data_IF_936735014637
#
_entry.id   IF_936735014637
#
_cell.length_a   1.000
_cell.length_b   1.000
_cell.length_c   1.000
_cell.angle_alpha   90.00
_cell.angle_beta   90.00
_cell.angle_gamma   90.00
#
_symmetry.space_group_name_H-M   'P 1'
#
loop_
_entity.id
_entity.type
_entity.pdbx_description
1 polymer ?
#
# COMPACT_ATOMS: atom_id res chain seq x y z
N UNK A 1 -16.58 7.88 6.67
CA UNK A 1 -15.49 7.09 7.15
C UNK A 1 -14.88 6.05 6.38
N UNK A 2 -13.55 6.51 5.70
CA UNK A 2 -13.00 5.77 4.28
C UNK A 2 -11.96 4.46 4.94
N UNK A 3 -12.31 3.68 4.52
CA UNK A 3 -11.58 2.04 5.28
C UNK A 3 -10.62 1.60 4.28
N UNK A 4 -9.21 1.97 4.17
CA UNK A 4 -7.86 1.49 3.52
C UNK A 4 -7.67 -0.02 4.33
N UNK A 5 -7.71 -1.26 3.09
CA UNK A 5 -7.09 -2.61 3.51
C UNK A 5 -5.93 -2.89 2.52
N UNK A 6 -4.87 -2.99 3.57
CA UNK A 6 -3.34 -3.57 3.33
C UNK A 6 -3.58 -4.64 3.64
N UNK A 7 -3.05 -5.54 2.53
CA UNK A 7 -3.52 -7.11 2.31
C UNK A 7 -2.04 -7.42 1.73
N UNK A 8 -1.30 -8.28 1.76
CA UNK A 8 0.01 -8.83 1.95
C UNK A 8 1.09 -8.37 1.62
N UNK A 9 1.91 -8.67 1.13
CA UNK A 9 3.37 -7.85 1.55
C UNK A 9 3.34 -6.33 1.33
N UNK A 10 3.97 -5.41 1.29
CA UNK A 10 3.85 -3.95 0.86
C UNK A 10 5.37 -4.01 -0.19
N UNK A 11 5.01 -3.65 -1.08
CA UNK A 11 5.89 -3.83 -2.62
C UNK A 11 5.64 -2.81 -3.27
N UNK A 12 7.10 -2.48 -4.28
CA UNK A 12 7.08 -1.46 -5.02
C UNK A 12 6.12 -0.99 -6.00
N UNK A 13 5.96 -0.24 -7.08
CA UNK A 13 4.86 0.08 -7.73
C UNK A 13 5.13 -0.86 -9.18
N UNK A 14 6.79 -0.64 -9.52
CA UNK A 14 6.95 -1.82 -10.12
C UNK A 14 7.26 -2.85 -10.16
N UNK A 15 6.91 -2.96 -9.04
CA UNK A 15 6.68 -5.06 -8.74
C UNK A 15 5.18 -5.91 -8.71
N UNK A 16 4.23 -4.66 -8.49
CA UNK A 16 2.90 -5.11 -8.08
C UNK A 16 2.67 -5.73 -9.02
N UNK A 17 2.61 -5.69 -10.69
CA UNK A 17 2.51 -6.29 -11.39
C UNK A 17 2.61 -7.63 -11.68
N UNK A 18 3.66 -8.07 -10.81
CA UNK A 18 4.35 -9.38 -11.01
C UNK A 18 3.19 -10.02 -9.80
N UNK A 19 3.22 -9.75 -8.64
CA UNK A 19 1.99 -10.08 -7.55
C UNK A 19 0.22 -9.73 -8.03
N UNK A 20 -0.02 -9.29 -8.88
CA UNK A 20 -1.38 -9.65 -10.09
C UNK A 20 -1.08 -11.08 -11.18
N UNK A 21 0.20 -11.13 -11.70
CA UNK A 21 0.28 -12.05 -12.10
C UNK A 21 0.19 -13.76 -11.75
N UNK A 22 0.35 -13.60 -10.15
CA UNK A 22 0.81 -14.99 -9.69
C UNK A 22 -0.79 -15.00 -8.73
N UNK A 23 -1.67 -14.29 -8.91
CA UNK A 23 -2.64 -14.07 -8.03
C UNK A 23 -2.59 -13.76 -6.72
N UNK A 24 -1.65 -13.46 -6.32
CA UNK A 24 -1.02 -13.31 -4.46
C UNK A 24 -1.75 -11.92 -4.11
N UNK A 25 -1.98 -11.81 -3.16
CA UNK A 25 -2.32 -10.23 -2.65
C UNK A 25 -0.75 -9.67 -2.26
N UNK A 26 -0.96 -8.39 -2.23
CA UNK A 26 0.46 -7.53 -2.32
C UNK A 26 -0.32 -6.25 -2.11
N UNK A 27 -0.15 -5.34 -1.24
CA UNK A 27 -0.25 -3.85 -1.93
C UNK A 27 0.96 -3.02 -2.07
N UNK A 28 0.87 -1.34 -3.07
CA UNK A 28 1.66 -1.11 -3.23
C UNK A 28 1.66 0.71 -2.96
N UNK A 29 2.49 1.06 -2.97
CA UNK A 29 2.10 2.98 -2.76
C UNK A 29 0.27 3.21 -3.39
N UNK A 30 0.95 3.35 -4.82
CA UNK A 30 -0.23 3.37 -5.78
C UNK A 30 -1.92 2.80 -5.65
N UNK A 31 -1.50 2.17 -4.99
CA UNK A 31 -2.85 1.32 -4.65
C UNK A 31 -3.40 1.74 -3.26
N UNK A 32 -2.74 3.00 -2.71
CA UNK A 32 -3.44 3.77 -1.46
C UNK A 32 -3.98 5.12 -1.87
N UNK A 33 -5.03 5.47 -2.33
CA UNK A 33 -5.51 6.80 -2.28
C UNK A 33 -6.16 7.04 -1.12
N UNK A 34 -5.54 7.96 -0.84
CA UNK A 34 -6.03 8.70 0.40
C UNK A 34 -7.35 10.26 0.07
N UNK A 35 -8.49 10.30 0.87
CA UNK A 35 -9.10 11.07 0.63
C UNK A 35 -8.58 12.46 0.53
N UNK A 36 -8.77 13.26 -0.30
CA UNK A 36 -8.40 14.98 -0.21
C UNK A 36 -8.90 15.65 0.85
N UNK A 37 -10.04 15.43 1.83
CA UNK A 37 -10.59 16.11 2.79
C UNK A 37 -10.04 15.75 3.85
N UNK A 38 -9.92 16.57 4.84
CA UNK A 38 -9.42 16.50 6.43
C UNK A 38 -10.59 15.37 7.28
N UNK A 39 -11.20 14.28 6.55
CA UNK A 39 -11.94 13.12 7.04
C UNK A 39 -11.03 12.23 7.94
N UNK A 40 -11.43 11.40 9.00
CA UNK A 40 -10.76 10.45 9.16
C UNK A 40 -11.03 8.69 8.36
N UNK A 41 -10.06 8.74 8.79
CA UNK A 41 -9.73 7.21 8.21
C UNK A 41 -9.61 6.33 8.74
N UNK A 42 -9.70 5.02 8.35
CA UNK A 42 -9.46 3.46 9.15
C UNK A 42 -8.82 2.94 8.52
N UNK A 43 -7.27 2.41 8.78
CA UNK A 43 -6.51 1.41 7.65
C UNK A 43 -6.32 0.27 9.06
N UNK A 44 -6.61 -0.99 7.73
CA UNK A 44 -6.96 -2.25 8.43
C UNK A 44 -5.38 -2.83 7.51
N UNK A 45 -4.62 -3.60 8.18
CA UNK A 45 -3.62 -4.09 7.98
C UNK A 45 -3.29 -5.18 8.64
N UNK A 46 -3.43 -6.41 7.41
CA UNK A 46 -3.42 -7.74 7.00
C UNK A 46 -1.91 -8.14 6.74
N UNK A 47 -0.93 -7.21 6.90
CA UNK A 47 0.46 -8.04 6.30
C UNK A 47 1.25 -8.14 7.25
N UNK A 48 1.88 -9.28 7.03
CA UNK A 48 3.75 -9.50 7.52
C UNK A 48 4.71 -8.55 7.47
N UNK A 49 4.91 -7.32 6.52
CA UNK A 49 5.57 -6.39 6.83
C UNK A 49 5.90 -6.24 5.03
N UNK A 50 7.13 -5.38 4.61
CA UNK A 50 7.06 -5.79 3.09
C UNK A 50 8.90 -4.41 3.08
N UNK A 51 9.07 -4.01 1.75
CA UNK A 51 9.89 -3.52 1.51
C UNK A 51 9.90 -1.50 1.98
N UNK A 52 10.85 -1.67 2.98
CA UNK A 52 10.81 -0.39 3.79
C UNK A 52 10.69 0.98 2.84
N UNK A 53 11.55 0.42 1.36
CA UNK A 53 11.54 2.03 0.61
C UNK A 53 10.14 1.65 -0.29
N UNK A 54 9.28 0.70 -0.53
CA UNK A 54 7.75 0.79 -1.03
C UNK A 54 7.30 1.68 0.35
N UNK A 55 7.44 1.06 1.62
CA UNK A 55 6.65 2.04 2.65
C UNK A 55 7.03 3.42 3.09
N UNK A 56 8.29 3.99 2.72
CA UNK A 56 8.60 4.99 2.42
C UNK A 56 8.44 5.63 1.19
N UNK A 57 7.85 6.98 0.99
CA UNK A 57 8.20 7.60 0.21
C UNK A 57 9.72 9.07 -0.10
N UNK A 58 10.45 8.61 -1.12
CA UNK A 58 11.36 9.38 -1.04
C UNK A 58 10.48 10.84 -0.80
N UNK A 59 11.17 11.10 0.24
CA UNK A 59 11.15 12.33 0.90
C UNK A 59 12.49 13.57 0.30
N UNK A 60 12.93 14.13 -0.50
CA UNK A 60 13.87 14.76 -0.77
C UNK A 60 13.82 15.97 0.29
N UNK A 61 15.29 16.06 1.23
CA UNK A 61 15.40 17.09 1.93
C UNK A 61 16.20 18.19 1.10
#
# INVERSE_FOLDING_TARGET
MTQIQIKGPIVSDSDRWFYDWLDMPATAPKDVILPQDNSDIEVLINSGGGDVYAGSEFIPH
#
